data_IF_619051712632
#
_entry.id   IF_619051712632
#
_cell.length_a   1.000
_cell.length_b   1.000
_cell.length_c   1.000
_cell.angle_alpha   90.00
_cell.angle_beta   90.00
_cell.angle_gamma   90.00
#
_symmetry.space_group_name_H-M   'P 1'
#
loop_
_entity.id
_entity.type
_entity.pdbx_description
1 polymer ?
#
# COMPACT_ATOMS: atom_id res chain seq x y z
N UNK A 1 13.34 9.87 -8.05
CA UNK A 1 12.07 9.23 -7.09
C UNK A 1 12.63 9.48 -5.46
N UNK A 2 11.81 10.79 -4.76
CA UNK A 2 11.43 11.48 -3.90
C UNK A 2 11.76 10.20 -2.93
N UNK A 3 12.64 10.91 -1.60
CA UNK A 3 13.81 10.12 -0.60
C UNK A 3 11.60 9.76 0.37
N UNK A 4 11.04 10.51 0.46
CA UNK A 4 10.03 10.53 1.02
C UNK A 4 9.15 9.45 0.81
N UNK A 5 8.55 9.36 -1.05
CA UNK A 5 7.88 8.63 -1.11
C UNK A 5 8.47 6.90 -1.03
N UNK A 6 9.89 7.34 -1.20
CA UNK A 6 10.36 5.63 -1.06
C UNK A 6 10.26 5.41 0.59
N UNK A 7 10.12 6.17 1.35
CA UNK A 7 9.84 5.50 2.62
C UNK A 7 8.58 4.91 3.05
N UNK A 8 7.59 5.67 2.30
CA UNK A 8 6.21 5.81 2.29
C UNK A 8 5.65 4.27 1.47
N UNK A 9 6.32 4.07 0.56
CA UNK A 9 6.26 2.68 -0.52
C UNK A 9 6.65 1.45 0.28
N UNK A 10 7.91 1.62 0.69
CA UNK A 10 8.23 0.27 2.07
C UNK A 10 7.19 0.09 2.74
N UNK A 11 7.61 1.35 3.64
CA UNK A 11 5.93 1.07 4.58
C UNK A 11 4.48 0.54 4.50
N UNK A 12 4.21 0.71 3.13
CA UNK A 12 2.88 0.15 2.71
C UNK A 12 3.24 -1.29 2.23
N UNK A 13 4.86 -1.18 2.09
CA UNK A 13 4.91 -3.07 1.30
C UNK A 13 4.97 -3.76 2.00
N UNK A 14 5.77 -3.05 3.63
CA UNK A 14 5.47 -4.16 4.79
C UNK A 14 4.21 -4.56 5.78
N UNK A 15 3.21 -3.59 5.18
CA UNK A 15 1.84 -3.82 6.10
C UNK A 15 0.75 -3.12 5.47
N UNK A 16 1.02 -4.14 4.04
CA UNK A 16 -0.41 -3.56 3.25
C UNK A 16 -1.87 -4.32 3.31
N UNK A 17 -1.82 -4.77 4.30
CA UNK A 17 -2.65 -5.25 4.87
C UNK A 17 -3.67 -4.25 5.95
N UNK A 18 -3.09 -3.19 6.67
CA UNK A 18 -3.60 -2.48 7.08
C UNK A 18 -4.34 -1.46 6.37
N UNK A 19 -5.12 -0.92 7.03
CA UNK A 19 -6.29 0.37 6.91
C UNK A 19 -5.35 1.46 6.47
N UNK A 20 -4.89 1.87 5.34
CA UNK A 20 -4.09 3.39 5.19
C UNK A 20 -5.42 4.46 5.01
N UNK A 21 -4.98 5.83 5.41
CA UNK A 21 -5.35 6.66 4.94
C UNK A 21 -4.29 7.57 4.64
N UNK A 22 -4.84 8.22 3.22
CA UNK A 22 -3.81 9.34 3.08
C UNK A 22 -3.17 10.63 3.70
N UNK A 23 -4.50 10.63 4.88
CA UNK A 23 -3.72 12.04 5.98
C UNK A 23 -2.37 11.13 6.76
N UNK A 24 -2.65 10.10 7.54
CA UNK A 24 -1.80 9.34 8.13
C UNK A 24 -0.17 9.13 7.75
N UNK A 25 -0.24 8.87 6.33
CA UNK A 25 0.98 8.66 5.42
C UNK A 25 1.58 10.06 5.05
N UNK A 26 0.73 11.35 4.74
CA UNK A 26 1.25 12.48 4.58
C UNK A 26 1.81 13.27 5.73
N UNK A 27 1.59 12.99 6.85
CA UNK A 27 1.99 13.16 8.15
C UNK A 27 3.12 12.67 8.54
N UNK A 28 3.20 11.08 8.22
CA UNK A 28 4.49 10.93 8.38
C UNK A 28 6.01 11.14 7.93
N UNK A 29 5.49 11.98 6.57
CA UNK A 29 6.73 12.69 6.00
C UNK A 29 6.61 14.17 5.78
N UNK A 30 5.69 15.00 6.75
CA UNK A 30 5.90 16.24 7.20
C UNK A 30 5.11 17.09 5.71
N UNK A 31 4.17 16.29 5.13
CA UNK A 31 3.48 16.89 3.97
C UNK A 31 1.87 17.17 4.30
N UNK A 32 1.21 18.12 3.80
CA UNK A 32 -0.35 18.23 3.78
C UNK A 32 -0.78 16.96 2.71
N UNK A 33 -2.04 16.20 3.10
CA UNK A 33 -2.95 15.68 2.45
C UNK A 33 -2.67 15.48 0.34
N UNK A 34 -2.52 17.19 0.58
CA UNK A 34 -2.89 17.43 -1.12
C UNK A 34 -1.32 17.05 -2.13
N UNK A 35 -0.33 18.12 -0.99
CA UNK A 35 0.97 17.94 -1.68
C UNK A 35 1.24 16.21 -1.66
N UNK A 36 1.42 15.50 -0.37
CA UNK A 36 1.61 14.00 -0.76
C UNK A 36 0.78 13.52 -1.85
N UNK A 37 -0.17 13.84 -2.55
CA UNK A 37 -1.04 12.64 -3.19
C UNK A 37 -0.62 13.51 -4.14
N UNK A 38 -0.18 14.36 -4.75
CA UNK A 38 0.26 14.74 -5.84
C UNK A 38 1.78 14.33 -6.21
N UNK A 39 2.77 14.36 -4.75
CA UNK A 39 4.00 13.85 -5.13
C UNK A 39 3.75 12.35 -5.52
N UNK A 40 2.56 11.59 -4.82
CA UNK A 40 2.81 10.40 -4.90
C UNK A 40 2.58 9.82 -6.42
N UNK A 41 1.15 10.76 -6.57
CA UNK A 41 0.91 10.42 -8.15
C UNK A 41 1.53 10.39 -9.42
N UNK A 42 2.90 11.73 -9.13
CA UNK A 42 4.08 12.53 -9.82
C UNK A 42 4.96 11.27 -10.11
N UNK A 43 5.57 10.57 -8.41
CA UNK A 43 6.46 9.39 -8.50
C UNK A 43 6.30 8.28 -8.56
N UNK A 44 4.80 8.10 -9.20
CA UNK A 44 4.23 6.71 -9.24
C UNK A 44 3.36 5.99 -10.08
N UNK A 45 3.24 7.32 -10.62
CA UNK A 45 1.86 6.82 -11.87
C UNK A 45 0.37 6.51 -11.65
N UNK A 46 -0.01 6.49 -10.34
CA UNK A 46 -1.00 5.99 -9.47
C UNK A 46 -1.23 6.90 -8.47
N UNK A 47 -2.99 7.14 -8.36
CA UNK A 47 -3.18 7.47 -6.98
C UNK A 47 -2.86 6.26 -6.21
N UNK A 48 -2.56 6.75 -4.87
CA UNK A 48 -2.41 6.01 -3.81
C UNK A 48 -3.28 4.98 -3.52
N UNK A 49 -4.88 5.35 -3.83
CA UNK A 49 -5.93 4.01 -3.25
C UNK A 49 -5.38 2.93 -4.03
N UNK A 50 -4.93 3.01 -5.53
CA UNK A 50 -5.04 2.26 -6.59
C UNK A 50 -3.42 1.26 -6.44
N UNK A 51 -2.52 1.70 -6.14
CA UNK A 51 -1.37 1.21 -5.48
C UNK A 51 -1.34 0.51 -4.63
N UNK A 52 -2.19 1.03 -3.43
CA UNK A 52 -2.54 -0.21 -2.62
C UNK A 52 -3.31 -1.33 -2.97
N UNK A 53 -4.03 -1.11 -3.77
CA UNK A 53 -4.79 -1.95 -4.56
C UNK A 53 -3.99 -3.39 -5.20
N UNK A 54 -3.51 -2.95 -6.24
CA UNK A 54 -2.17 -3.48 -6.54
C UNK A 54 -1.16 -4.61 -5.31
N UNK A 55 -0.84 -3.98 -4.90
CA UNK A 55 -0.01 -4.25 -3.73
C UNK A 55 -0.56 -5.23 -3.05
N UNK A 56 -1.57 -5.14 -2.88
CA UNK A 56 -2.57 -6.47 -2.22
C UNK A 56 -2.62 -7.85 -3.04
N UNK A 57 -2.88 -7.22 -4.18
CA UNK A 57 -3.51 -8.15 -5.43
C UNK A 57 -2.17 -8.73 -5.58
N UNK A 58 -1.29 -8.26 -5.84
CA UNK A 58 0.46 -9.02 -6.36
C UNK A 58 0.61 -9.39 -5.17
N UNK A 59 0.20 -9.85 -3.68
CA UNK A 59 1.06 -10.55 -2.61
C UNK A 59 -0.24 -11.45 -2.22
N UNK A 60 -1.33 -11.35 -2.59
CA UNK A 60 -2.39 -12.27 -2.80
C UNK A 60 -2.13 -13.31 -3.41
N UNK A 61 -1.97 -12.88 -4.98
CA UNK A 61 -1.23 -13.81 -6.07
C UNK A 61 -0.10 -15.04 -5.66
N UNK A 62 0.87 -13.79 -5.24
CA UNK A 62 1.79 -14.65 -4.39
C UNK A 62 1.83 -15.99 -3.34
N UNK A 63 0.91 -15.72 -2.34
CA UNK A 63 0.40 -16.28 -1.63
C UNK A 63 -0.21 -17.80 -2.08
N UNK A 64 -1.45 -17.37 -2.69
CA UNK A 64 -1.64 -18.52 -3.31
C UNK A 64 -0.59 -19.39 -4.42
N UNK A 65 0.21 -18.35 -4.95
CA UNK A 65 0.94 -19.52 -5.63
C UNK A 65 2.06 -20.45 -5.02
N UNK A 66 2.33 -19.79 -3.54
CA UNK A 66 3.81 -20.15 -2.92
C UNK A 66 3.19 -20.80 -1.52
N UNK A 67 2.15 -20.97 -1.11
CA UNK A 67 1.87 -21.24 0.01
C UNK A 67 0.49 -22.34 0.24
N UNK A 68 -0.34 -23.35 1.25
CA UNK A 68 -1.12 -23.61 0.99
C UNK A 68 -2.30 -23.19 1.76
N UNK A 69 -2.44 -21.62 2.35
CA UNK A 69 -3.39 -21.21 3.16
C UNK A 69 -4.40 -21.06 2.29
N UNK A 70 -5.18 -21.02 3.48
CA UNK A 70 -6.85 -21.11 2.57
C UNK A 70 -7.29 -19.39 2.55
N UNK A 71 -8.50 -19.17 1.10
CA UNK A 71 -8.68 -17.85 0.81
C UNK A 71 -8.49 -17.16 1.67
N UNK A 72 -9.67 -17.62 2.73
CA UNK A 72 -9.98 -16.58 4.41
C UNK A 72 -8.58 -16.14 4.79
N UNK A 73 -7.22 -16.92 5.10
CA UNK A 73 -6.06 -16.19 5.55
C UNK A 73 -5.47 -15.87 4.96
N UNK A 74 -5.40 -16.11 3.54
CA UNK A 74 -5.03 -14.88 2.84
C UNK A 74 -5.44 -13.74 2.84
N UNK A 75 -6.75 -13.59 2.27
CA UNK A 75 -7.79 -12.36 2.45
C UNK A 75 -7.75 -11.25 3.65
N UNK A 76 -7.60 -12.22 4.91
CA UNK A 76 -6.40 -11.42 6.23
C UNK A 76 -5.38 -10.83 6.29
N UNK A 77 -4.91 -11.62 5.06
CA UNK A 77 -3.14 -11.21 5.43
C UNK A 77 -2.84 -10.22 4.34
N UNK A 78 -3.47 -10.09 3.14
CA UNK A 78 -3.85 -8.77 2.82
C UNK A 78 -4.88 -7.40 3.15
N UNK A 79 -5.36 -8.19 4.01
CA UNK A 79 -6.14 -6.31 4.15
C UNK A 79 -7.53 -6.59 3.53
N UNK A 80 -7.73 -7.63 3.24
CA UNK A 80 -9.64 -7.66 2.45
C UNK A 80 -10.57 -8.76 3.40
N UNK A 81 -10.09 -9.09 4.56
CA UNK A 81 -10.45 -9.79 5.59
C UNK A 81 -11.56 -9.00 6.09
N UNK A 82 -12.99 -9.45 5.84
CA UNK A 82 -14.11 -8.71 6.57
C UNK A 82 -14.58 -9.71 7.63
#
# INVERSE_FOLDING_TARGET
>A
MDRRIQHVLRYLQQNCHRRWRLRDLASSVNLSPTRFSHLFHSETGLPLREYIKRLRLDKAKQLLATTFLRVKEISNQVGYGS
#
